data_IF_425782327146
#
_entry.id   IF_425782327146
#
_cell.length_a   1.000
_cell.length_b   1.000
_cell.length_c   1.000
_cell.angle_alpha   90.00
_cell.angle_beta   90.00
_cell.angle_gamma   90.00
#
_symmetry.space_group_name_H-M   'P 1'
#
loop_
_entity.id
_entity.type
_entity.pdbx_description
1 polymer ?
#
# COMPACT_ATOMS: atom_id res chain seq x y z
N UNK A 1 -14.06 -28.10 10.02
CA UNK A 1 -14.80 -26.74 9.96
C UNK A 1 -14.03 -25.95 8.37
N UNK A 2 -14.26 -25.16 7.76
CA UNK A 2 -13.49 -24.33 7.43
C UNK A 2 -12.61 -23.52 7.78
N UNK A 3 -11.03 -23.18 7.42
CA UNK A 3 -10.02 -22.23 7.97
C UNK A 3 -10.49 -21.36 7.92
N UNK A 4 -10.88 -20.36 6.81
CA UNK A 4 -11.48 -19.22 7.05
C UNK A 4 -13.14 -19.10 6.83
N UNK A 5 -13.51 -18.25 7.08
CA UNK A 5 -15.09 -17.60 6.70
C UNK A 5 -15.14 -16.35 6.41
N UNK A 6 -15.87 -15.84 5.43
CA UNK A 6 -15.92 -14.47 5.09
C UNK A 6 -17.20 -13.91 5.81
N UNK A 7 -17.39 -13.23 6.86
CA UNK A 7 -18.34 -12.38 7.28
C UNK A 7 -19.09 -11.12 7.24
N UNK A 8 -19.97 -10.14 8.12
CA UNK A 8 -19.98 -8.61 7.64
C UNK A 8 -18.71 -7.83 8.42
N UNK A 9 -18.04 -8.97 9.74
CA UNK A 9 -17.22 -8.15 9.80
C UNK A 9 -15.17 -8.41 9.86
N UNK A 10 -15.51 -8.96 8.71
CA UNK A 10 -13.94 -9.37 7.96
C UNK A 10 -13.91 -11.01 7.83
N UNK A 11 -12.95 -11.49 7.49
CA UNK A 11 -12.33 -12.22 7.19
C UNK A 11 -12.00 -13.27 8.28
N UNK A 12 -12.85 -14.16 9.10
CA UNK A 12 -12.87 -14.71 10.41
C UNK A 12 -12.04 -16.19 10.48
N UNK A 13 -11.52 -16.38 11.35
CA UNK A 13 -10.71 -17.87 11.31
C UNK A 13 -11.41 -18.56 12.92
N UNK A 14 -12.45 -19.16 12.37
CA UNK A 14 -13.42 -19.99 13.74
C UNK A 14 -12.37 -20.46 14.52
N UNK A 15 -11.00 -21.53 14.16
CA UNK A 15 -10.26 -22.28 15.13
C UNK A 15 -9.31 -21.57 15.91
N UNK A 16 -9.19 -20.38 15.86
CA UNK A 16 -8.36 -19.40 16.22
C UNK A 16 -9.13 -18.19 16.92
N UNK A 17 -10.11 -18.14 16.74
CA UNK A 17 -11.40 -17.17 17.57
C UNK A 17 -10.74 -15.65 17.12
N UNK A 18 -10.52 -15.28 15.73
CA UNK A 18 -9.87 -13.99 15.19
C UNK A 18 -10.18 -13.80 14.03
N UNK A 19 -9.98 -12.00 13.78
CA UNK A 19 -10.65 -11.59 12.64
C UNK A 19 -9.26 -11.44 11.88
N UNK A 20 -8.81 -11.11 10.62
CA UNK A 20 -7.79 -10.64 9.86
C UNK A 20 -8.21 -9.45 9.17
N UNK A 21 -8.43 -8.41 9.25
CA UNK A 21 -8.31 -6.94 8.76
C UNK A 21 -9.56 -6.51 8.94
N UNK A 22 -10.49 -6.59 10.29
CA UNK A 22 -11.80 -6.72 10.10
C UNK A 22 -12.53 -5.07 10.12
N UNK A 23 -13.64 -5.21 9.35
CA UNK A 23 -14.30 -3.97 9.21
C UNK A 23 -15.04 -2.91 10.71
N UNK A 24 -15.09 -4.02 11.37
CA UNK A 24 -16.38 -3.42 12.62
C UNK A 24 -15.17 -3.77 14.17
N UNK A 25 -15.24 -3.39 15.15
CA UNK A 25 -15.22 -4.06 16.73
C UNK A 25 -14.45 -5.39 16.79
N UNK A 26 -13.95 -6.16 17.30
CA UNK A 26 -13.55 -7.86 17.44
C UNK A 26 -12.78 -7.62 18.86
N UNK A 27 -12.94 -9.16 19.29
CA UNK A 27 -11.34 -9.39 20.14
C UNK A 27 -10.23 -9.36 20.12
N UNK A 28 -10.12 -10.11 18.86
CA UNK A 28 -8.63 -9.80 18.30
C UNK A 28 -8.66 -9.58 16.65
N UNK A 29 -7.79 -8.75 16.12
CA UNK A 29 -7.48 -8.56 14.75
C UNK A 29 -6.58 -8.60 14.31
N UNK A 30 -5.73 -9.61 13.49
CA UNK A 30 -4.76 -9.35 12.83
C UNK A 30 -4.54 -9.17 11.63
N UNK A 31 -3.56 -7.84 11.67
CA UNK A 31 -3.07 -6.80 10.94
C UNK A 31 -2.21 -7.38 9.68
N UNK A 32 -2.50 -7.17 8.41
CA UNK A 32 -1.81 -7.22 7.75
C UNK A 32 -0.97 -6.05 7.36
N UNK A 33 -1.44 -4.93 7.15
CA UNK A 33 -0.84 -3.34 7.03
C UNK A 33 -1.28 -2.28 7.91
N UNK A 34 -0.20 -1.43 7.78
CA UNK A 34 -0.98 0.09 8.62
C UNK A 34 -1.66 0.70 7.61
N UNK A 35 -2.48 0.39 6.35
CA UNK A 35 -3.23 1.12 5.69
C UNK A 35 -4.72 1.31 6.79
N UNK A 36 -5.61 2.40 6.31
CA UNK A 36 -6.55 2.55 6.91
C UNK A 36 -8.19 2.26 6.87
N UNK A 37 -8.08 1.31 5.84
CA UNK A 37 -9.18 0.26 5.11
C UNK A 37 -8.73 -1.01 6.03
N UNK A 38 -7.66 -1.20 6.32
CA UNK A 38 -7.10 -2.45 7.05
C UNK A 38 -6.70 -2.52 8.88
N UNK A 39 -6.09 -1.29 8.85
CA UNK A 39 -5.95 -1.05 10.40
C UNK A 39 -6.71 0.21 10.98
N UNK A 40 -8.03 -0.91 11.20
CA UNK A 40 -9.30 -0.13 11.99
C UNK A 40 -9.68 -0.01 13.85
N UNK A 41 -9.43 1.05 13.82
CA UNK A 41 -9.98 1.36 15.91
C UNK A 41 -10.83 0.48 16.22
N UNK A 42 -10.75 0.35 17.66
CA UNK A 42 -12.34 -0.14 18.44
C UNK A 42 -11.86 -2.08 18.63
N UNK A 43 -11.12 -2.58 17.59
CA UNK A 43 -10.59 -4.10 18.35
C UNK A 43 -9.90 -4.22 19.67
N UNK A 44 -10.38 -5.04 20.36
CA UNK A 44 -9.74 -5.41 22.25
C UNK A 44 -8.56 -5.79 21.80
N UNK A 45 -7.91 -6.66 20.65
CA UNK A 45 -6.21 -6.84 21.09
C UNK A 45 -6.00 -6.45 19.47
N UNK A 46 -4.72 -6.20 18.66
CA UNK A 46 -3.80 -6.42 17.22
C UNK A 46 -2.69 -7.09 17.40
N UNK A 47 -2.70 -7.99 16.69
CA UNK A 47 -1.21 -8.44 15.92
C UNK A 47 -0.92 -7.99 14.84
N UNK A 48 -0.25 -7.73 14.86
CA UNK A 48 0.99 -7.19 13.68
C UNK A 48 2.28 -7.73 13.42
N UNK A 49 2.65 -7.00 12.12
CA UNK A 49 4.59 -7.52 12.30
C UNK A 49 5.07 -6.39 13.40
N UNK A 50 6.19 -6.96 13.67
CA UNK A 50 7.13 -5.71 14.44
C UNK A 50 8.03 -4.47 13.78
N UNK A 51 7.45 -4.23 12.51
CA UNK A 51 7.86 -3.42 11.57
C UNK A 51 6.83 -2.50 11.30
N UNK A 52 5.61 -2.96 10.93
CA UNK A 52 4.28 -2.06 10.88
C UNK A 52 3.68 -1.84 12.55
N UNK A 53 4.33 -2.15 13.34
CA UNK A 53 3.53 -1.59 14.73
C UNK A 53 3.55 0.13 14.79
N UNK A 54 4.89 0.82 14.57
CA UNK A 54 4.77 1.75 14.50
C UNK A 54 4.02 2.79 14.19
N UNK A 55 3.43 2.43 12.55
CA UNK A 55 2.88 3.00 11.59
C UNK A 55 1.32 3.16 12.00
N UNK A 56 1.03 2.02 12.65
CA UNK A 56 -0.55 1.55 13.03
C UNK A 56 -0.37 2.08 14.10
N UNK A 57 0.24 2.40 15.07
CA UNK A 57 0.09 2.85 16.37
C UNK A 57 0.31 4.56 16.49
N UNK A 58 0.94 5.14 15.22
CA UNK A 58 0.44 6.46 14.46
C UNK A 58 -0.45 6.57 14.46
N UNK A 59 -1.42 5.79 13.81
CA UNK A 59 -2.86 5.86 13.45
C UNK A 59 -3.73 5.53 14.20
N UNK A 60 -3.70 4.78 15.04
CA UNK A 60 -4.43 4.26 16.11
C UNK A 60 -4.35 4.90 17.41
N UNK A 61 -3.13 5.16 17.58
CA UNK A 61 -2.80 6.01 19.04
C UNK A 61 -2.81 4.62 20.04
N UNK A 62 -2.64 4.70 21.26
CA UNK A 62 -2.91 3.51 22.75
C UNK A 62 -3.69 1.89 22.16
N UNK A 63 -3.39 1.95 21.20
CA UNK A 63 -3.97 0.38 21.08
C UNK A 63 -3.34 -1.04 21.97
N UNK A 64 -3.72 -1.71 22.32
CA UNK A 64 -3.07 -3.25 22.70
C UNK A 64 -3.08 -4.00 21.23
N UNK A 65 -1.48 -3.29 20.77
CA UNK A 65 -0.63 -4.25 19.88
C UNK A 65 0.38 -5.03 20.19
N UNK A 66 0.29 -6.24 20.03
CA UNK A 66 1.32 -7.19 19.88
C UNK A 66 2.01 -7.36 18.35
N UNK A 67 3.38 -7.95 18.91
CA UNK A 67 3.81 -8.01 17.32
C UNK A 67 4.25 -9.95 17.46
N UNK A 68 4.70 -9.96 16.20
CA UNK A 68 5.32 -11.37 15.28
C UNK A 68 6.06 -11.19 14.10
N UNK A 69 7.40 -11.81 14.59
CA UNK A 69 8.62 -11.89 13.55
C UNK A 69 7.61 -12.55 12.18
N UNK A 70 8.19 -12.01 10.96
CA UNK A 70 7.57 -12.78 9.80
C UNK A 70 8.68 -14.23 9.78
N UNK A 71 8.08 -15.38 9.73
CA UNK A 71 8.43 -16.44 9.41
C UNK A 71 7.74 -17.60 11.16
N UNK A 72 7.84 -16.33 12.21
CA UNK A 72 7.41 -16.98 13.16
C UNK A 72 6.39 -17.49 13.48
N UNK A 73 5.97 -18.77 14.07
CA UNK A 73 4.97 -19.10 14.17
C UNK A 73 4.30 -19.18 15.56
N UNK A 74 3.24 -18.74 15.35
CA UNK A 74 2.38 -18.74 16.74
C UNK A 74 1.21 -19.39 16.65
N UNK A 75 0.88 -20.09 17.67
CA UNK A 75 -0.43 -20.83 17.94
C UNK A 75 -1.40 -20.01 18.85
N UNK A 76 -2.52 -20.02 17.97
CA UNK A 76 -3.78 -19.06 18.71
C UNK A 76 -4.91 -20.30 18.65
N UNK A 77 -5.54 -20.47 19.89
CA UNK A 77 -6.49 -21.34 19.74
C UNK A 77 -6.06 -22.86 18.75
N UNK A 78 -6.70 -23.29 18.30
CA UNK A 78 -6.77 -25.12 17.30
C UNK A 78 -5.76 -24.35 15.46
N UNK A 79 -5.18 -23.10 15.47
CA UNK A 79 -4.66 -22.64 14.42
C UNK A 79 -3.46 -22.48 14.52
N UNK A 80 -2.65 -22.65 13.82
CA UNK A 80 -0.92 -22.80 13.75
C UNK A 80 -1.03 -21.18 12.98
N UNK A 81 -0.36 -19.63 13.02
CA UNK A 81 -0.56 -18.17 12.19
C UNK A 81 0.91 -18.39 11.69
N UNK A 82 1.58 -17.43 10.66
CA UNK A 82 2.65 -16.85 10.46
C UNK A 82 2.63 -15.62 9.36
N UNK A 83 3.18 -14.43 9.87
CA UNK A 83 3.28 -13.64 8.76
C UNK A 83 4.48 -13.42 7.69
N UNK A 84 4.39 -12.96 6.86
CA UNK A 84 4.86 -13.31 5.35
C UNK A 84 5.46 -11.91 4.62
N UNK A 85 6.19 -11.77 4.00
CA UNK A 85 6.36 -10.19 3.85
C UNK A 85 5.57 -10.23 2.40
N UNK A 86 4.56 -9.25 2.00
CA UNK A 86 3.59 -8.69 1.16
C UNK A 86 4.54 -7.93 0.30
N UNK A 87 5.79 -7.18 0.21
CA UNK A 87 6.17 -6.14 -0.55
C UNK A 87 4.97 -4.45 -0.60
N UNK A 88 4.45 -4.48 -0.02
CA UNK A 88 3.37 -3.49 -0.38
C UNK A 88 3.90 -2.24 0.46
N UNK A 89 3.85 -1.90 1.86
CA UNK A 89 4.78 -1.44 2.58
C UNK A 89 5.39 -2.07 3.61
N UNK A 90 6.65 -0.72 4.46
CA UNK A 90 7.03 -1.64 5.51
C UNK A 90 6.53 -2.38 6.95
N UNK A 91 6.70 -3.56 6.42
CA UNK A 91 5.69 -4.29 7.69
C UNK A 91 4.73 -5.22 7.19
N UNK A 92 4.28 -4.54 6.00
CA UNK A 92 3.34 -5.72 5.60
C UNK A 92 3.15 -6.86 5.11
N UNK A 93 2.68 -7.11 5.46
CA UNK A 93 2.33 -8.97 5.51
C UNK A 93 1.19 -9.80 4.81
N UNK A 94 1.38 -11.10 4.64
CA UNK A 94 0.33 -11.84 4.41
C UNK A 94 0.32 -12.89 5.57
N UNK A 95 -0.96 -13.00 5.67
CA UNK A 95 -0.81 -13.81 7.33
C UNK A 95 -1.41 -15.36 6.88
N UNK A 96 -0.11 -16.49 7.04
CA UNK A 96 -0.62 -17.74 6.98
C UNK A 96 -1.51 -18.38 7.90
N UNK A 97 -2.48 -19.30 7.58
CA UNK A 97 -3.15 -19.68 8.64
C UNK A 97 -3.20 -21.42 8.42
N UNK A 98 -3.20 -21.95 9.24
CA UNK A 98 -3.18 -23.96 9.02
C UNK A 98 -3.83 -24.59 10.12
N UNK A 99 -4.82 -24.73 9.88
CA UNK A 99 -5.83 -25.66 10.79
C UNK A 99 -6.11 -27.07 10.12
N UNK A 100 -5.59 -28.03 11.13
CA UNK A 100 -5.60 -29.75 11.02
C UNK A 100 -4.90 -29.68 9.25
N UNK A 101 -3.89 -29.35 9.26
CA UNK A 101 -3.13 -29.84 7.42
C UNK A 101 -3.28 -28.46 6.29
N UNK A 102 -4.51 -28.15 6.41
CA UNK A 102 -5.29 -27.50 5.53
C UNK A 102 -4.48 -26.08 5.51
N UNK A 103 -4.10 -24.93 4.83
CA UNK A 103 -3.26 -24.09 4.80
C UNK A 103 -4.36 -23.02 3.82
N UNK A 104 -4.08 -22.06 4.32
CA UNK A 104 -4.92 -20.65 3.85
C UNK A 104 -3.81 -19.23 4.10
N UNK A 105 -3.82 -18.82 2.70
CA UNK A 105 -3.32 -17.48 2.96
C UNK A 105 -3.60 -16.46 2.06
N UNK A 106 -3.91 -15.30 3.39
CA UNK A 106 -4.66 -13.82 2.78
C UNK A 106 -3.73 -12.78 2.63
N UNK A 107 -3.28 -12.28 1.14
CA UNK A 107 -2.24 -11.61 1.06
C UNK A 107 -2.01 -10.17 1.64
N UNK A 108 -3.44 -9.88 1.88
CA UNK A 108 -3.50 -8.30 2.12
C UNK A 108 -3.52 -7.65 1.02
N UNK A 109 -2.53 -6.30 0.46
CA UNK A 109 -2.60 -5.61 0.09
C UNK A 109 -1.02 -6.06 -0.38
N UNK A 110 -0.78 -6.18 -1.54
CA UNK A 110 1.01 -6.82 -2.17
C UNK A 110 1.34 -6.42 -3.16
N UNK A 111 2.97 -6.17 -3.12
CA UNK A 111 3.48 -5.99 -4.86
C UNK A 111 4.82 -6.69 -4.59
N UNK A 112 4.73 -7.04 -6.03
CA UNK A 112 5.91 -8.25 -6.64
C UNK A 112 7.45 -7.83 -7.03
N UNK A 113 7.13 -6.54 -7.27
CA UNK A 113 8.73 -6.14 -7.68
C UNK A 113 8.97 -5.17 -5.92
N UNK A 114 10.50 -5.43 -6.10
CA UNK A 114 11.56 -5.37 -5.10
C UNK A 114 11.60 -3.91 -5.02
N UNK A 115 11.20 -2.97 -4.21
CA UNK A 115 11.60 -1.51 -4.50
C UNK A 115 12.36 -1.24 -3.71
N UNK A 116 13.23 -1.56 -2.96
CA UNK A 116 14.13 -1.02 -1.87
C UNK A 116 13.97 -0.18 -0.77
N UNK A 117 12.46 -0.52 -0.70
CA UNK A 117 12.09 0.05 0.68
C UNK A 117 11.16 -0.93 1.55
N UNK A 118 10.44 -1.47 0.68
CA UNK A 118 9.52 -2.47 1.16
C UNK A 118 10.11 -3.93 1.62
N UNK A 119 9.87 -4.91 2.30
CA UNK A 119 10.28 -6.66 2.27
C UNK A 119 10.01 -6.93 1.14
N UNK A 120 11.11 -7.60 0.19
CA UNK A 120 9.97 -8.26 -0.93
C UNK A 120 9.27 -9.30 -1.05
N UNK A 121 8.18 -9.37 -1.54
CA UNK A 121 7.23 -10.22 -1.45
C UNK A 121 7.95 -11.91 -1.55
N UNK A 122 7.29 -12.69 -0.31
CA UNK A 122 7.34 -14.18 -0.34
C UNK A 122 6.32 -15.04 -0.43
N UNK A 123 6.81 -15.26 -1.45
CA UNK A 123 5.55 -16.28 -1.98
C UNK A 123 5.45 -17.42 -1.07
N UNK A 124 4.21 -17.71 -0.60
CA UNK A 124 3.44 -19.03 0.29
C UNK A 124 2.41 -19.91 -0.19
N UNK A 125 3.24 -21.11 0.26
CA UNK A 125 2.37 -22.38 -0.61
C UNK A 125 1.07 -22.21 0.73
N UNK A 126 -0.32 -22.31 -0.41
CA UNK A 126 -1.04 -22.80 0.19
C UNK A 126 -2.11 -23.38 -0.46
N UNK A 127 -3.24 -24.00 0.02
CA UNK A 127 -4.63 -24.63 -0.59
C UNK A 127 -5.48 -23.60 -1.40
N UNK A 128 -5.89 -22.81 0.11
CA UNK A 128 -6.51 -21.47 -0.82
C UNK A 128 -5.74 -20.17 -0.76
N UNK A 129 -5.96 -19.10 -1.18
CA UNK A 129 -5.59 -17.81 -1.42
C UNK A 129 -6.19 -16.78 -1.45
N UNK A 130 -6.07 -16.00 -0.72
CA UNK A 130 -6.99 -14.69 -0.69
C UNK A 130 -6.35 -13.71 -1.27
N UNK A 131 -6.44 -13.04 -2.28
CA UNK A 131 -5.68 -11.90 -3.08
C UNK A 131 -6.53 -10.93 -3.36
N UNK A 132 -6.01 -9.72 -2.99
CA UNK A 132 -6.67 -8.49 -3.38
C UNK A 132 -6.18 -8.59 -4.94
N UNK A 133 -7.65 -7.35 -5.76
CA UNK A 133 -7.01 -7.38 -7.06
C UNK A 133 -7.27 -6.05 -7.48
N UNK A 134 -6.93 -4.99 -7.05
CA UNK A 134 -6.79 -3.72 -7.60
C UNK A 134 -6.38 -3.11 -8.71
N UNK A 135 -5.63 -3.93 -9.31
CA UNK A 135 -5.33 -3.72 -10.94
C UNK A 135 -5.46 -5.28 -11.14
N UNK A 136 -6.44 -6.08 -10.83
CA UNK A 136 -6.74 -6.91 -12.43
C UNK A 136 -7.44 -6.89 -13.74
N UNK A 137 -6.86 -5.83 -14.21
CA UNK A 137 -7.21 -5.85 -15.58
C UNK A 137 -5.64 -6.35 -16.26
N UNK A 138 -5.81 -6.77 -17.32
CA UNK A 138 -4.79 -7.07 -18.57
C UNK A 138 -3.97 -5.32 -19.08
N UNK A 139 -4.36 -4.15 -19.09
CA UNK A 139 -3.82 -2.63 -19.40
C UNK A 139 -3.34 -2.55 -18.49
N UNK A 140 -3.23 -2.73 -17.14
CA UNK A 140 -1.98 -2.97 -15.79
C UNK A 140 -0.85 -3.37 -15.54
N UNK A 141 -0.24 -2.75 -16.34
CA UNK A 141 1.03 -3.65 -16.51
C UNK A 141 2.03 -2.41 -16.06
N UNK A 142 2.71 -3.01 -15.31
CA UNK A 142 4.01 -1.80 -14.94
C UNK A 142 5.02 -1.91 -15.67
N UNK A 143 5.68 -0.59 -15.39
CA UNK A 143 6.97 -0.19 -16.71
C UNK A 143 7.70 -0.49 -15.12
N UNK A 144 9.08 -0.99 -14.90
CA UNK A 144 9.82 -0.92 -13.98
C UNK A 144 10.42 0.01 -13.71
N UNK A 145 10.46 0.26 -12.63
CA UNK A 145 10.38 1.25 -11.16
C UNK A 145 11.61 2.56 -11.74
N UNK A 146 12.43 1.83 -12.14
CA UNK A 146 13.89 2.41 -12.31
C UNK A 146 13.32 3.88 -13.84
N UNK A 147 12.54 3.25 -14.39
CA UNK A 147 12.31 3.99 -15.55
C UNK A 147 11.31 5.01 -15.53
N UNK A 148 10.27 4.86 -14.34
CA UNK A 148 9.49 5.78 -13.67
C UNK A 148 9.63 6.86 -13.11
N UNK A 149 10.94 6.53 -12.35
CA UNK A 149 12.01 7.36 -11.31
C UNK A 149 12.50 8.08 -12.09
N UNK A 150 13.10 7.86 -13.49
CA UNK A 150 14.30 8.87 -14.40
C UNK A 150 13.12 9.75 -15.49
N UNK A 151 11.79 9.24 -15.34
CA UNK A 151 10.93 10.06 -16.07
C UNK A 151 10.90 11.02 -14.83
N UNK A 152 10.40 10.55 -13.91
CA UNK A 152 9.92 11.97 -12.52
C UNK A 152 11.12 12.82 -12.42
N UNK A 153 12.48 12.00 -11.99
CA UNK A 153 13.79 13.00 -12.14
C UNK A 153 13.71 13.65 -13.55
N UNK A 154 14.41 13.59 -14.59
CA UNK A 154 14.07 14.19 -15.79
C UNK A 154 12.83 15.48 -15.74
N UNK A 155 11.34 15.29 -15.26
CA UNK A 155 10.29 16.20 -15.29
C UNK A 155 10.91 17.27 -14.07
N UNK A 156 11.40 16.76 -12.93
CA UNK A 156 11.79 17.67 -11.65
C UNK A 156 12.92 18.37 -12.15
N UNK A 157 13.87 17.81 -12.95
CA UNK A 157 15.24 18.24 -13.05
C UNK A 157 14.99 19.83 -13.99
N UNK A 158 14.02 19.44 -14.81
CA UNK A 158 13.44 20.88 -15.78
C UNK A 158 12.24 21.47 -15.45
N UNK A 159 11.62 21.62 -14.72
CA UNK A 159 11.07 22.31 -13.80
C UNK A 159 12.33 22.91 -12.31
N UNK A 160 12.67 22.57 -12.13
CA UNK A 160 14.25 23.00 -11.52
C UNK A 160 15.14 23.76 -11.70
N UNK A 161 15.19 23.56 -13.38
CA UNK A 161 15.84 24.61 -14.23
C UNK A 161 15.23 26.04 -13.82
N UNK A 162 13.96 25.83 -14.26
CA UNK A 162 13.23 27.28 -14.69
C UNK A 162 13.03 27.65 -13.55
N UNK A 163 13.38 27.63 -12.21
CA UNK A 163 13.18 27.55 -10.99
C UNK A 163 11.57 27.32 -10.44
N UNK A 164 10.82 26.31 -10.93
CA UNK A 164 9.43 25.84 -10.87
C UNK A 164 9.50 24.69 -9.82
N UNK A 165 8.58 24.64 -9.10
CA UNK A 165 8.07 23.69 -8.65
C UNK A 165 7.42 22.04 -9.05
N UNK A 166 7.69 21.24 -8.53
CA UNK A 166 7.64 19.68 -9.15
C UNK A 166 6.39 19.68 -7.27
N UNK A 167 5.17 19.86 -7.77
CA UNK A 167 3.93 19.21 -6.99
C UNK A 167 3.74 17.35 -7.47
N UNK A 168 4.35 16.36 -6.95
CA UNK A 168 3.71 15.38 -7.14
C UNK A 168 3.34 15.17 -6.02
N UNK A 169 2.01 14.23 -5.96
CA UNK A 169 0.52 13.36 -5.66
C UNK A 169 1.08 12.09 -5.19
N UNK A 170 1.44 11.75 -4.26
CA UNK A 170 1.29 10.66 -3.93
C UNK A 170 0.76 10.03 -2.26
N UNK A 171 0.44 8.56 -1.38
CA UNK A 171 -0.45 8.34 -0.41
C UNK A 171 0.87 8.37 0.83
N UNK A 172 0.16 9.00 1.31
CA UNK A 172 0.83 9.54 2.71
C UNK A 172 2.13 8.10 3.50
N UNK A 173 1.14 6.97 3.08
CA UNK A 173 1.89 5.82 3.87
C UNK A 173 2.23 4.91 2.16
N UNK A 174 3.64 4.47 2.24
CA UNK A 174 4.12 3.71 0.73
C UNK A 174 4.45 4.33 0.13
N UNK A 175 3.61 4.86 -0.69
CA UNK A 175 4.13 5.55 -2.19
C UNK A 175 4.86 6.82 -2.06
N UNK A 176 4.37 7.15 -1.39
CA UNK A 176 5.73 8.82 -0.84
C UNK A 176 6.97 8.54 -0.28
N UNK A 177 7.31 7.49 0.41
CA UNK A 177 8.43 7.20 0.82
C UNK A 177 9.28 5.83 -0.18
N UNK A 178 8.40 5.56 -0.94
CA UNK A 178 9.20 4.82 -1.86
C UNK A 178 9.50 5.87 -3.34
N UNK A 179 9.13 7.10 -3.32
CA UNK A 179 9.41 7.83 -4.48
C UNK A 179 10.47 8.64 -4.04
N UNK A 180 10.44 9.26 -2.49
CA UNK A 180 11.77 9.56 -1.34
C UNK A 180 13.08 8.90 -1.89
N UNK A 181 12.58 7.03 -1.79
CA UNK A 181 14.32 6.12 -1.42
C UNK A 181 14.56 6.34 -2.85
N UNK A 182 13.95 6.84 -4.26
CA UNK A 182 14.02 6.19 -5.32
C UNK A 182 14.38 7.42 -6.40
N UNK A 183 14.01 9.06 -6.16
CA UNK A 183 14.18 9.91 -7.20
C UNK A 183 15.81 10.44 -6.28
N UNK A 184 16.71 11.29 -8.01
CA UNK A 184 17.64 11.57 -7.66
C UNK A 184 17.68 12.75 -6.81
N UNK A 185 18.14 12.92 -5.37
CA UNK A 185 18.49 13.91 -4.33
C UNK A 185 19.17 15.19 -4.99
N UNK A 186 20.39 14.54 -5.82
CA UNK A 186 21.24 15.69 -6.27
C UNK A 186 20.51 16.93 -7.29
N UNK A 187 19.47 16.60 -7.36
CA UNK A 187 18.45 17.82 -8.46
C UNK A 187 17.82 19.19 -7.67
N UNK A 188 17.86 18.64 -6.22
CA UNK A 188 17.07 20.20 -5.47
C UNK A 188 16.63 19.59 -3.84
N UNK A 189 16.00 20.16 -2.99
CA UNK A 189 15.39 19.82 -2.07
C UNK A 189 14.29 19.40 -2.54
N UNK A 190 13.71 18.91 -1.27
CA UNK A 190 12.53 17.52 -1.22
C UNK A 190 11.87 17.91 -0.15
N UNK A 191 10.16 18.82 -0.74
CA UNK A 191 9.14 19.30 0.37
C UNK A 191 8.37 18.08 0.62
N UNK A 192 8.08 18.33 2.01
CA UNK A 192 6.62 17.17 2.38
C UNK A 192 5.71 17.69 2.62
N UNK A 193 4.52 17.65 2.60
CA UNK A 193 3.53 18.02 3.29
C UNK A 193 3.30 17.60 4.87
N UNK A 194 2.42 17.50 5.58
CA UNK A 194 2.47 17.30 6.81
C UNK A 194 2.50 15.50 7.05
N UNK A 195 1.07 15.28 6.63
CA UNK A 195 0.55 13.96 6.17
C UNK A 195 1.99 13.23 6.00
N UNK A 196 2.44 13.40 4.94
CA UNK A 196 3.92 12.32 4.14
C UNK A 196 4.80 12.68 5.86
N UNK A 197 5.45 13.71 5.76
CA UNK A 197 6.47 13.42 7.13
C UNK A 197 5.82 13.20 8.42
N UNK A 198 4.75 13.44 9.05
CA UNK A 198 4.42 12.57 9.98
C UNK A 198 5.08 10.82 9.81
N UNK A 199 4.67 10.28 8.53
CA UNK A 199 5.20 8.74 8.54
C UNK A 199 6.54 8.32 8.35
N UNK A 200 7.11 9.66 7.26
CA UNK A 200 8.45 9.79 7.07
C UNK A 200 9.17 9.46 8.29
N UNK A 201 8.76 10.45 9.56
CA UNK A 201 9.36 10.51 10.72
C UNK A 201 8.81 9.45 11.68
N UNK A 202 7.90 8.65 11.69
CA UNK A 202 7.81 7.25 11.93
C UNK A 202 9.16 6.62 11.23
N UNK A 203 9.10 6.41 10.42
CA UNK A 203 10.00 5.44 9.71
C UNK A 203 11.31 5.33 9.72
N UNK A 204 11.64 6.62 9.74
CA UNK A 204 12.74 7.69 9.94
C UNK A 204 13.52 6.67 11.52
N UNK A 205 12.54 6.97 12.99
CA UNK A 205 12.43 6.68 14.01
C UNK A 205 12.90 5.33 14.11
N UNK A 206 11.95 4.43 13.05
CA UNK A 206 12.25 2.74 13.03
C UNK A 206 13.85 2.19 12.65
N UNK A 207 14.16 3.32 12.04
CA UNK A 207 15.69 3.48 11.20
C UNK A 207 15.67 2.94 9.80
N UNK A 208 14.51 3.49 8.85
CA UNK A 208 14.33 3.41 7.90
C UNK A 208 15.04 4.63 7.01
N UNK A 209 16.15 4.25 5.94
CA UNK A 209 16.68 4.99 5.39
C UNK A 209 15.92 5.63 4.36
N UNK A 210 15.59 6.96 4.46
CA UNK A 210 14.95 7.75 3.84
C UNK A 210 15.54 9.45 3.81
N UNK A 211 16.01 9.87 2.23
CA UNK A 211 16.38 11.31 2.25
C UNK A 211 15.88 12.62 2.99
N UNK A 212 16.55 13.15 3.45
CA UNK A 212 16.56 14.47 4.16
C UNK A 212 15.54 15.35 3.25
N UNK A 213 14.36 15.94 4.54
CA UNK A 213 13.33 16.53 3.79
C UNK A 213 13.31 18.00 4.22
N UNK A 214 12.36 18.81 3.79
CA UNK A 214 11.63 19.58 4.42
C UNK A 214 9.79 20.15 4.78
N UNK A 215 9.98 19.85 6.26
CA UNK A 215 8.52 19.69 6.38
C UNK A 215 7.59 21.05 5.67
N UNK A 216 6.44 21.44 5.47
CA UNK A 216 6.22 22.46 4.61
C UNK A 216 5.03 23.04 6.04
N UNK A 217 5.42 23.78 6.48
CA UNK A 217 4.75 24.29 7.72
C UNK A 217 4.31 26.07 7.70
N UNK A 218 3.14 26.55 7.96
CA UNK A 218 2.93 27.77 7.54
C UNK A 218 4.07 29.01 7.74
N UNK A 219 5.41 28.92 8.20
CA UNK A 219 6.54 30.02 8.38
C UNK A 219 7.25 30.04 7.85
N UNK A 220 7.12 28.01 6.63
CA UNK A 220 8.34 28.04 5.58
C UNK A 220 8.46 29.02 4.38
N UNK A 221 9.26 29.54 4.25
CA UNK A 221 10.03 30.33 3.21
C UNK A 221 9.92 29.73 1.82
N UNK A 222 8.85 29.60 1.60
CA UNK A 222 9.07 28.88 0.31
C UNK A 222 9.50 29.45 -1.09
N UNK A 223 10.23 30.45 -0.79
CA UNK A 223 10.89 31.07 -2.00
C UNK A 223 12.57 31.09 -1.97
N UNK A 224 12.74 30.68 -0.42
CA UNK A 224 14.07 29.88 -0.33
C UNK A 224 14.56 28.35 -1.44
N UNK A 225 13.29 27.87 -1.64
CA UNK A 225 13.19 26.84 -2.07
C UNK A 225 12.73 26.39 -3.77
N UNK A 226 12.86 27.68 -4.41
CA UNK A 226 12.76 27.32 -6.10
C UNK A 226 13.33 26.03 -6.45
N UNK A 227 12.52 25.60 -7.40
CA UNK A 227 12.51 24.33 -7.90
C UNK A 227 12.38 22.87 -7.52
N UNK A 228 12.16 22.79 -5.95
CA UNK A 228 12.13 21.86 -5.64
C UNK A 228 11.08 20.74 -6.02
N UNK A 229 11.14 20.12 -5.54
CA UNK A 229 10.29 18.35 -5.48
C UNK A 229 9.39 18.53 -4.03
N UNK A 230 7.88 18.97 -4.03
CA UNK A 230 7.18 18.47 -3.00
C UNK A 230 5.94 17.55 -3.25
N UNK A 231 6.10 16.71 -2.18
CA UNK A 231 5.49 15.63 -1.84
C UNK A 231 4.25 15.61 -1.33
N UNK A 232 3.03 15.50 -1.64
CA UNK A 232 1.49 15.49 -1.09
C UNK A 232 0.71 14.98 -1.36
N UNK A 233 0.09 14.28 -0.45
CA UNK A 233 -1.22 13.67 -0.72
C UNK A 233 -2.29 14.11 -1.55
N UNK A 234 -2.82 13.34 -2.48
CA UNK A 234 -3.82 13.70 -3.83
C UNK A 234 -4.44 14.80 -3.47
N UNK A 235 -5.28 14.85 -2.12
CA UNK A 235 -6.13 16.02 -1.73
C UNK A 235 -5.75 16.93 -1.75
N UNK A 236 -4.26 17.09 -1.68
CA UNK A 236 -3.48 18.32 -1.54
C UNK A 236 -3.20 19.12 -2.32
N UNK A 237 -3.26 18.30 -3.32
CA UNK A 237 -3.17 19.21 -4.65
C UNK A 237 -4.03 20.06 -5.49
N UNK A 238 -5.04 20.12 -5.17
CA UNK A 238 -6.16 21.18 -5.62
C UNK A 238 -6.42 22.29 -4.51
N UNK A 239 -5.88 22.14 -3.05
CA UNK A 239 -6.24 22.72 -2.03
C UNK A 239 -5.35 24.06 -1.82
N UNK A 240 -5.66 24.80 -0.63
CA UNK A 240 -5.33 25.96 0.10
C UNK A 240 -3.39 25.54 0.07
N UNK A 241 -3.56 24.20 0.47
CA UNK A 241 -1.46 24.00 0.26
C UNK A 241 -0.62 23.91 -1.05
N UNK A 242 -1.56 23.68 -2.13
CA UNK A 242 -1.12 23.48 -3.24
C UNK A 242 -0.71 24.95 -3.73
N UNK A 243 -1.36 25.49 -3.42
CA UNK A 243 -2.11 27.25 -3.60
C UNK A 243 -0.56 28.40 -3.22
N UNK A 244 -0.01 27.87 -2.30
CA UNK A 244 1.36 28.35 -1.51
C UNK A 244 2.47 28.11 -2.63
N UNK A 245 2.40 27.52 -3.71
CA UNK A 245 3.54 27.13 -4.69
C UNK A 245 3.50 28.42 -6.11
N UNK A 246 2.00 28.87 -5.96
CA UNK A 246 1.92 29.82 -7.08
C UNK A 246 2.32 29.00 -8.48
N UNK A 247 2.90 29.18 -9.68
CA UNK A 247 2.60 28.09 -10.84
C UNK A 247 3.40 27.39 -11.01
N UNK A 248 3.00 26.29 -9.96
CA UNK A 248 3.79 25.03 -9.92
C UNK A 248 3.42 23.93 -11.19
N UNK A 249 4.33 23.08 -11.58
CA UNK A 249 3.95 21.85 -12.12
C UNK A 249 3.42 20.78 -11.35
N UNK A 250 2.51 20.01 -11.53
CA UNK A 250 1.49 19.18 -11.01
C UNK A 250 1.90 17.74 -11.44
N UNK A 251 1.97 16.77 -10.98
CA UNK A 251 2.19 15.44 -10.87
C UNK A 251 1.74 14.66 -9.81
N UNK A 252 1.08 13.19 -10.77
CA UNK A 252 0.42 12.51 -10.29
C UNK A 252 1.22 10.94 -10.34
N UNK A 253 1.69 10.83 -9.33
CA UNK A 253 1.94 9.02 -8.75
C UNK A 253 1.04 8.09 -8.77
N UNK A 254 0.62 7.18 -9.27
CA UNK A 254 -0.90 6.29 -8.54
C UNK A 254 -0.46 4.95 -10.49
N UNK A 255 -1.33 4.02 -9.92
CA UNK A 255 -1.71 2.75 -10.53
C UNK A 255 -2.26 3.33 -11.65
N UNK A 256 -3.28 4.08 -11.30
CA UNK A 256 -4.60 4.30 -12.30
C UNK A 256 -3.91 5.13 -13.50
N UNK A 257 -2.70 6.24 -13.56
CA UNK A 257 -2.32 6.60 -14.50
C UNK A 257 -2.10 5.68 -16.10
N UNK A 258 -2.21 4.63 -15.77
CA UNK A 258 -2.08 3.64 -17.16
C UNK A 258 -3.65 3.70 -17.89
N UNK A 259 -4.63 4.26 -17.36
CA UNK A 259 -5.92 4.21 -17.89
C UNK A 259 -5.84 5.59 -18.55
N UNK A 260 -6.16 5.50 -20.06
CA UNK A 260 -6.69 6.96 -20.63
C UNK A 260 -7.36 7.63 -20.22
N UNK A 261 -7.02 9.21 -20.11
CA UNK A 261 -8.00 10.04 -19.90
C UNK A 261 -8.46 10.31 -18.21
N UNK A 262 -7.39 9.44 -17.34
CA UNK A 262 -7.56 9.56 -15.88
C UNK A 262 -6.56 11.22 -15.75
N UNK A 263 -5.77 11.28 -16.46
CA UNK A 263 -4.90 12.49 -16.20
C UNK A 263 -5.39 13.29 -16.40
N UNK A 264 -6.23 13.56 -17.36
CA UNK A 264 -7.48 14.82 -17.89
C UNK A 264 -8.43 14.84 -16.38
N UNK A 265 -8.95 13.95 -16.49
CA UNK A 265 -10.09 14.24 -15.07
C UNK A 265 -9.36 14.61 -13.52
N UNK A 266 -8.41 13.93 -12.98
CA UNK A 266 -7.59 14.59 -12.51
C UNK A 266 -6.58 16.08 -12.50
N UNK A 267 -6.54 16.75 -13.42
CA UNK A 267 -6.20 18.26 -13.91
C UNK A 267 -4.36 17.98 -13.52
N UNK A 268 -4.11 16.89 -13.36
CA UNK A 268 -2.54 16.96 -13.53
C UNK A 268 -2.13 17.07 -14.84
N UNK A 269 -0.46 17.96 -14.92
CA UNK A 269 0.00 17.97 -15.94
C UNK A 269 0.52 17.01 -16.23
N UNK A 270 1.26 16.03 -15.31
CA UNK A 270 1.98 14.99 -15.50
C UNK A 270 0.95 13.58 -14.70
N UNK A 271 1.38 12.46 -15.47
CA UNK A 271 1.06 11.20 -14.11
C UNK A 271 1.94 10.22 -14.56
N UNK A 272 2.65 9.54 -14.08
CA UNK A 272 3.62 8.22 -13.59
C UNK A 272 2.63 7.09 -12.80
N UNK A 273 3.13 6.23 -13.60
CA UNK A 273 2.66 5.12 -13.44
C UNK A 273 3.00 4.34 -12.62
N UNK A 274 2.85 4.61 -11.46
CA UNK A 274 3.90 3.59 -10.21
C UNK A 274 2.48 3.50 -9.00
N UNK A 275 3.03 2.19 -8.72
CA UNK A 275 1.87 1.67 -7.73
C UNK A 275 2.52 0.78 -6.77
N UNK A 276 2.29 0.92 -5.82
CA UNK A 276 2.39 0.06 -4.64
C UNK A 276 1.60 -1.14 -4.25
N UNK A 277 0.60 -1.58 -5.32
CA UNK A 277 0.39 -3.01 -5.52
C UNK A 277 0.68 -3.79 -6.85
N UNK A 278 0.57 -5.19 -7.19
CA UNK A 278 0.85 -6.06 -7.72
C UNK A 278 0.03 -5.48 -9.25
N UNK A 279 0.64 -5.88 -10.38
CA UNK A 279 -0.33 -5.44 -11.89
C UNK A 279 -0.92 -6.81 -11.94
N UNK A 280 -1.22 -6.44 -13.54
CA UNK A 280 -1.93 -7.99 -13.76
C UNK A 280 -1.12 -9.31 -13.61
N UNK A 281 0.27 -9.30 -14.43
CA UNK A 281 1.28 -10.09 -14.61
C UNK A 281 2.06 -10.43 -13.16
N UNK A 282 2.31 -9.34 -11.61
CA UNK A 282 2.68 -9.51 -10.58
C UNK A 282 1.07 -10.49 -10.15
N UNK A 283 -0.30 -10.11 -10.09
CA UNK A 283 -1.32 -10.90 -9.90
C UNK A 283 -1.18 -12.51 -10.26
N UNK A 284 -1.00 -12.70 -11.67
CA UNK A 284 -0.97 -14.18 -11.64
C UNK A 284 0.27 -14.98 -11.46
N UNK A 285 1.54 -14.06 -11.01
CA UNK A 285 3.17 -14.60 -10.64
C UNK A 285 2.71 -15.29 -9.35
N UNK A 286 2.35 -14.41 -8.67
CA UNK A 286 1.89 -14.44 -7.13
C UNK A 286 0.77 -15.59 -6.76
N UNK A 287 -0.69 -15.93 -7.71
CA UNK A 287 -0.88 -16.53 -7.57
C UNK A 287 -0.41 -18.06 -7.86
N UNK A 288 0.19 -18.22 -9.34
CA UNK A 288 0.91 -19.29 -9.17
C UNK A 288 1.86 -19.91 -8.57
N UNK A 289 2.77 -18.98 -7.65
CA UNK A 289 3.91 -19.64 -7.06
C UNK A 289 3.13 -19.92 -5.52
N UNK A 290 2.04 -19.77 -4.88
CA UNK A 290 1.32 -20.55 -4.37
C UNK A 290 0.85 -21.35 -4.44
N UNK A 291 0.29 -22.05 -5.58
CA UNK A 291 0.03 -22.75 -6.10
C UNK A 291 -1.19 -23.62 -5.50
N UNK A 292 -2.07 -22.33 -4.80
CA UNK A 292 -3.25 -23.03 -4.25
C UNK A 292 -4.30 -23.09 -5.80
N UNK A 293 -5.57 -24.18 -5.28
CA UNK A 293 -6.28 -24.28 -6.31
C UNK A 293 -6.92 -23.42 -5.92
N UNK A 294 -7.87 -23.05 -4.77
CA UNK A 294 -8.50 -22.50 -4.67
C UNK A 294 -8.48 -20.29 -4.36
N UNK A 295 -8.50 -19.52 -5.19
CA UNK A 295 -8.31 -18.83 -5.08
C UNK A 295 -9.49 -17.61 -4.95
N UNK A 296 -9.86 -16.94 -3.83
CA UNK A 296 -10.60 -15.61 -3.46
C UNK A 296 -10.02 -13.86 -3.60
N UNK A 297 -10.98 -13.78 -5.02
CA UNK A 297 -10.46 -12.27 -5.03
C UNK A 297 -10.57 -11.32 -4.64
N UNK A 298 -10.18 -10.00 -3.69
CA UNK A 298 -11.14 -8.89 -3.26
C UNK A 298 -10.45 -8.17 -3.84
N UNK A 299 -11.94 -6.90 -4.02
CA UNK A 299 -11.27 -5.22 -4.08
C UNK A 299 -10.81 -5.16 -5.65
N UNK A 300 -11.37 -4.12 -6.45
CA UNK A 300 -10.71 -3.94 -7.52
C UNK A 300 -11.69 -4.30 -8.81
N UNK A 301 -10.85 -4.80 -9.47
CA UNK A 301 -11.91 -5.73 -11.21
C UNK A 301 -12.10 -6.83 -10.40
N UNK A 302 -12.44 -7.25 -9.34
CA UNK A 302 -12.70 -8.56 -8.91
C UNK A 302 -13.49 -9.63 -9.81
N UNK A 303 -14.78 -9.33 -11.09
CA UNK A 303 -15.77 -9.90 -11.81
C UNK A 303 -14.97 -10.40 -12.98
N UNK A 304 -13.70 -9.35 -13.26
CA UNK A 304 -13.02 -9.60 -14.77
C UNK A 304 -11.79 -10.65 -14.01
N UNK A 305 -11.18 -10.64 -13.07
CA UNK A 305 -10.21 -11.32 -12.98
C UNK A 305 -10.44 -12.60 -12.26
N UNK A 306 -11.61 -12.52 -11.70
CA UNK A 306 -12.15 -14.06 -11.45
C UNK A 306 -12.43 -14.98 -12.22
N UNK A 307 -13.04 -14.53 -13.44
CA UNK A 307 -13.54 -14.90 -14.69
C UNK A 307 -11.87 -15.43 -15.08
N UNK A 308 -10.80 -14.64 -15.53
CA UNK A 308 -9.80 -15.15 -15.93
C UNK A 308 -9.02 -16.39 -15.06
N UNK A 309 -9.25 -15.76 -13.66
CA UNK A 309 -8.49 -17.31 -13.31
C UNK A 309 -9.55 -18.56 -13.12
N UNK A 310 -10.66 -18.83 -13.72
CA UNK A 310 -11.12 -19.85 -13.73
C UNK A 310 -10.84 -20.45 -15.45
N UNK A 311 -10.99 -19.55 -16.60
CA UNK A 311 -10.03 -19.70 -17.56
C UNK A 311 -8.89 -19.98 -17.19
N UNK A 312 -7.89 -20.01 -16.23
CA UNK A 312 -6.57 -20.43 -16.10
C UNK A 312 -6.97 -21.59 -15.09
N UNK A 313 -7.47 -22.29 -14.90
CA UNK A 313 -8.32 -23.52 -14.50
C UNK A 313 -7.99 -23.49 -12.70
N UNK A 314 -8.40 -22.31 -12.04
CA UNK A 314 -8.37 -22.26 -10.42
C UNK A 314 -9.97 -22.45 -10.22
N UNK A 315 -10.30 -23.04 -8.92
CA UNK A 315 -11.55 -22.97 -8.47
C UNK A 315 -11.63 -21.11 -7.54
N UNK A 316 -12.00 -20.21 -8.74
CA UNK A 316 -11.56 -19.05 -7.82
C UNK A 316 -13.25 -18.67 -7.99
N UNK A 317 -13.08 -17.66 -6.77
CA UNK A 317 -14.85 -17.08 -5.97
C UNK A 317 -14.19 -15.48 -5.57
N UNK A 318 -15.53 -14.62 -5.52
CA UNK A 318 -15.73 -13.46 -5.57
C UNK A 318 -15.80 -13.56 -3.84
N UNK A 319 -14.71 -12.44 -3.37
CA UNK A 319 -15.33 -12.34 -1.98
C UNK A 319 -15.75 -10.93 -1.90
N UNK A 320 -16.97 -10.45 -0.92
CA UNK A 320 -17.44 -9.17 -1.09
C UNK A 320 -16.86 -8.16 0.47
N UNK A 321 -16.16 -7.39 0.61
CA UNK A 321 -15.40 -7.12 1.81
C UNK A 321 -15.11 -5.61 1.85
N UNK A 322 -14.82 -5.07 2.74
CA UNK A 322 -14.81 -3.22 2.87
C UNK A 322 -13.46 -2.82 3.13
N UNK A 323 -12.35 -3.51 2.30
CA UNK A 323 -10.49 -3.10 1.44
C UNK A 323 -11.66 -2.16 0.80
N UNK A 324 -10.37 -0.73 0.55
CA UNK A 324 -10.62 -0.19 -0.46
C UNK A 324 -9.73 0.21 -1.75
N UNK A 325 -8.75 -0.71 -1.04
CA UNK A 325 -7.52 -0.65 -2.03
C UNK A 325 -6.64 1.17 -2.88
N UNK A 326 -6.07 0.90 -3.47
CA UNK A 326 -5.60 2.40 -4.43
C UNK A 326 -6.87 2.11 -5.35
N UNK A 327 -7.25 3.48 -4.88
CA UNK A 327 -8.63 4.06 -5.79
C UNK A 327 -8.35 5.17 -6.84
N UNK A 328 -9.41 5.29 -7.36
CA UNK A 328 -9.67 6.50 -8.16
C UNK A 328 -9.88 7.84 -7.90
N UNK A 329 -10.17 7.92 -6.74
CA UNK A 329 -11.37 8.97 -5.79
C UNK A 329 -10.30 9.03 -4.03
N UNK A 330 -9.86 8.07 -4.15
CA UNK A 330 -9.33 8.04 -2.57
C UNK A 330 -8.20 9.31 -2.31
N UNK A 331 -9.23 10.19 -1.25
CA UNK A 331 -8.39 10.95 0.34
C UNK A 331 -8.33 10.33 0.94
N UNK A 332 -6.91 9.69 1.08
CA UNK A 332 -7.13 9.34 2.90
C UNK A 332 -6.23 10.24 3.51
N UNK A 333 -7.05 10.53 4.42
CA UNK A 333 -7.28 11.94 4.62
C UNK A 333 -5.65 12.56 6.12
N UNK A 334 -5.58 13.50 6.44
CA UNK A 334 -5.02 14.22 7.64
C UNK A 334 -5.25 13.25 8.67
N UNK A 335 -4.15 13.23 10.13
CA UNK A 335 -4.72 12.54 11.11
C UNK A 335 -5.94 13.23 11.77
#
# INVERSE_FOLDING_TARGET
MSVLTFTERGIFCPAGNFFIDPWAPVDRALITHGHSDHARPGHRRYLATAPAAPVIRHRLGGIALDTIGYGERRRIGDSLVSFHPAGHVPGSAQIRIEVAGEVWVVSGDYKTEADGLSEPFEPVRAHAFVSECTFGLPVFNWAPQAQVLAEIDAWWAANAAEGRFSLLGAYALGKAQRLLAGVNTGIGPILTHGAIEATCAVMRAQGIALPPTVPVTPETDLKAHAGALALAPPSALGGPWARRFGTAATGLASGWMALRGVRRRRGADRGFVLSDHADWAGLNEAIRETGAERVFVTHGYTTVFRRWLADQGHDAEIVRTAFEGETLDSAEDAP
#
